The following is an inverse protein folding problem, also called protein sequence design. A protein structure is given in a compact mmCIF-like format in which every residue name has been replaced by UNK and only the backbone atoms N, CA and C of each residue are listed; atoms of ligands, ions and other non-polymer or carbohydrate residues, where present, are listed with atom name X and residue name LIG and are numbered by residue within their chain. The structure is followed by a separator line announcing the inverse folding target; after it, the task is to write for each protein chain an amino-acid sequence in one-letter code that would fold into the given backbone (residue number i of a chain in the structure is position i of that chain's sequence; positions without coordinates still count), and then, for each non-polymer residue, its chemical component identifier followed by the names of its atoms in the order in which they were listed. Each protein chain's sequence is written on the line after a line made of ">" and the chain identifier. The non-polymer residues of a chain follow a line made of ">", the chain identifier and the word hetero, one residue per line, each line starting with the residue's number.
data_IF_927514404164
#
_entry.id   IF_927514404164
#
_cell.length_a   1.000
_cell.length_b   1.000
_cell.length_c   1.000
_cell.angle_alpha   90.00
_cell.angle_beta   90.00
_cell.angle_gamma   90.00
#
_symmetry.space_group_name_H-M   'P 1'
#
loop_
_entity.id
_entity.type
_entity.pdbx_description
1 polymer ?
#
# COMPACT_ATOMS: atom_id res chain seq x y z
N UNK A 1 -24.11 -3.96 -14.43
CA UNK A 1 -22.71 -2.71 -14.45
C UNK A 1 -22.59 -3.05 -13.19
N UNK A 2 -21.50 -3.07 -12.98
CA UNK A 2 -20.67 -3.37 -11.45
C UNK A 2 -20.91 -2.51 -10.58
N UNK A 3 -21.47 -0.92 -11.19
CA UNK A 3 -21.31 0.62 -10.39
C UNK A 3 -19.68 0.60 -9.92
N UNK A 4 -18.54 0.79 -11.21
CA UNK A 4 -17.52 0.89 -10.82
C UNK A 4 -16.98 2.56 -11.40
N UNK A 5 -17.18 3.48 -10.84
CA UNK A 5 -17.02 5.14 -11.58
C UNK A 5 -15.33 5.18 -11.79
N UNK A 6 -14.58 4.27 -11.33
CA UNK A 6 -13.10 4.82 -11.49
C UNK A 6 -12.43 5.65 -10.39
N UNK A 7 -11.13 5.76 -10.35
CA UNK A 7 -10.18 6.07 -9.29
C UNK A 7 -9.52 7.60 -9.26
N UNK A 8 -9.66 8.64 -8.34
CA UNK A 8 -8.67 9.75 -8.24
C UNK A 8 -7.63 9.44 -7.50
N UNK A 9 -6.67 10.33 -7.92
CA UNK A 9 -5.36 10.62 -6.78
C UNK A 9 -5.92 10.52 -5.84
N UNK A 10 -5.47 9.80 -4.22
CA UNK A 10 -5.55 9.73 -3.43
C UNK A 10 -6.71 8.94 -2.74
N UNK A 11 -7.75 8.19 -3.72
CA UNK A 11 -8.54 7.63 -3.23
C UNK A 11 -7.78 5.94 -2.98
N UNK A 12 -8.19 5.42 -1.81
CA UNK A 12 -7.64 4.37 -0.92
C UNK A 12 -8.24 3.06 -1.87
N UNK A 13 -7.41 1.99 -2.75
CA UNK A 13 -8.03 0.78 -3.25
C UNK A 13 -6.97 -0.28 -3.11
N UNK A 14 -7.75 -1.23 -3.11
CA UNK A 14 -7.17 -2.66 -2.79
C UNK A 14 -6.21 -2.97 -4.31
N UNK A 15 -5.08 -2.96 -4.22
CA UNK A 15 -4.84 -3.24 -5.57
C UNK A 15 -4.07 -4.98 -5.29
N UNK A 16 -3.68 -5.46 -6.59
CA UNK A 16 -3.00 -6.62 -6.92
C UNK A 16 -1.63 -6.26 -5.77
N UNK A 17 -0.89 -7.31 -5.47
CA UNK A 17 -0.05 -7.03 -4.64
C UNK A 17 1.44 -6.94 -5.75
N UNK A 18 1.16 -8.19 -6.93
CA UNK A 18 1.98 -7.96 -8.27
C UNK A 18 2.75 -7.05 -9.09
N UNK A 19 0.80 -6.27 -9.15
CA UNK A 19 1.03 -4.85 -9.84
C UNK A 19 1.77 -3.62 -8.94
N UNK A 20 1.36 -3.82 -7.45
CA UNK A 20 2.34 -2.85 -6.64
C UNK A 20 3.63 -3.23 -6.98
N UNK A 21 3.91 -4.13 -6.49
CA UNK A 21 5.51 -4.76 -6.65
C UNK A 21 6.60 -4.14 -7.71
N UNK A 22 5.64 -4.34 -9.01
CA UNK A 22 6.08 -4.00 -10.60
C UNK A 22 6.14 -2.34 -10.22
N UNK A 23 5.12 -1.44 -9.95
CA UNK A 23 5.35 -0.06 -9.94
C UNK A 23 6.42 0.35 -8.67
N UNK A 24 6.59 -0.66 -7.44
CA UNK A 24 7.49 -0.21 -7.08
C UNK A 24 8.74 -0.65 -7.47
N UNK A 25 9.30 -1.42 -8.43
CA UNK A 25 10.13 -1.33 -9.27
C UNK A 25 10.90 -0.73 -10.13
N UNK A 26 9.25 0.10 -10.54
CA UNK A 26 9.73 1.04 -11.73
C UNK A 26 10.25 2.37 -11.00
N UNK A 27 10.09 2.53 -9.38
CA UNK A 27 10.20 3.63 -8.80
C UNK A 27 8.29 4.69 -8.76
N UNK A 28 7.62 4.23 -9.03
CA UNK A 28 5.89 4.90 -8.86
C UNK A 28 5.45 4.34 -7.79
N UNK A 29 5.62 3.23 -7.04
CA UNK A 29 4.62 2.93 -6.21
C UNK A 29 3.69 3.75 -5.25
N UNK A 30 2.18 3.39 -5.04
CA UNK A 30 1.15 3.97 -4.41
C UNK A 30 1.89 3.97 -2.79
N UNK A 31 1.42 5.09 -2.21
CA UNK A 31 1.65 5.20 -0.73
C UNK A 31 0.67 3.71 -0.25
N UNK A 32 1.08 3.20 0.98
CA UNK A 32 0.66 2.02 1.81
C UNK A 32 -0.12 2.09 2.99
N UNK A 33 -1.08 2.23 2.65
CA UNK A 33 -2.03 2.03 4.56
C UNK A 33 -1.60 0.69 5.17
N UNK A 34 -0.66 0.27 5.91
CA UNK A 34 0.06 -1.05 5.97
C UNK A 34 -1.30 -1.60 7.05
N UNK A 35 -2.14 -0.65 8.44
CA UNK A 35 -3.35 -1.34 8.62
C UNK A 35 -4.57 -1.92 7.42
N UNK A 36 -4.30 -1.92 6.50
CA UNK A 36 -5.50 -2.07 5.66
C UNK A 36 -4.97 -3.24 4.60
N UNK A 37 -3.60 -3.62 5.11
CA UNK A 37 -3.17 -4.32 3.84
C UNK A 37 -2.92 -6.13 4.38
N UNK A 38 -3.71 -6.72 3.70
CA UNK A 38 -3.71 -8.03 4.34
C UNK A 38 -2.40 -8.73 4.41
N UNK A 39 -1.69 -9.66 5.18
CA UNK A 39 -0.46 -10.51 5.56
C UNK A 39 -0.14 -10.88 4.61
N UNK A 40 -0.67 -11.66 3.69
CA UNK A 40 -0.31 -12.97 2.40
C UNK A 40 0.21 -11.66 1.50
N UNK A 41 0.14 -10.82 1.75
CA UNK A 41 1.34 -9.42 0.43
C UNK A 41 2.28 -9.96 0.55
N UNK A 42 2.89 -10.24 2.06
CA UNK A 42 5.03 -10.97 2.39
C UNK A 42 5.14 -11.71 1.55
N UNK A 43 4.03 -12.86 1.42
CA UNK A 43 4.66 -13.70 0.21
C UNK A 43 5.02 -13.33 -0.66
N UNK A 44 4.82 -11.76 -1.61
CA UNK A 44 5.16 -11.62 -2.85
C UNK A 44 6.02 -10.08 -2.63
N UNK A 45 5.40 -9.32 -1.62
CA UNK A 45 6.29 -7.94 -1.38
C UNK A 45 6.80 -8.06 0.02
N UNK A 46 8.50 -7.59 -0.19
CA UNK A 46 9.04 -7.86 1.55
C UNK A 46 8.12 -6.54 2.24
N UNK A 47 8.51 -6.75 3.55
CA UNK A 47 7.82 -5.58 4.35
C UNK A 47 8.84 -4.58 5.06
N UNK A 48 9.66 -4.61 3.85
CA UNK A 48 10.57 -3.06 4.12
C UNK A 48 10.36 -2.21 3.12
N UNK A 49 9.81 -2.88 1.73
CA UNK A 49 9.36 -2.17 0.44
C UNK A 49 7.85 -1.47 1.03
N UNK A 50 7.05 -2.02 1.38
CA UNK A 50 5.70 -1.67 2.33
C UNK A 50 5.59 -0.62 3.72
N UNK A 51 6.62 -0.87 4.20
CA UNK A 51 7.37 -0.05 5.39
C UNK A 51 7.97 0.92 4.62
N UNK A 52 8.90 1.42 3.88
CA UNK A 52 9.21 2.29 3.23
C UNK A 52 8.41 2.81 1.90
N UNK A 53 6.96 2.50 2.43
CA UNK A 53 5.83 3.65 1.52
C UNK A 53 4.28 4.13 2.27
N UNK A 54 5.04 3.33 3.76
CA UNK A 54 3.52 3.49 4.69
C UNK A 54 2.98 5.13 4.73
N UNK A 55 1.89 4.89 5.12
CA UNK A 55 1.50 6.71 5.03
C UNK A 55 0.32 6.21 6.69
N UNK A 56 0.71 5.10 7.62
CA UNK A 56 -0.10 4.99 8.64
C UNK A 56 0.18 4.38 9.46
N UNK A 57 1.54 3.97 9.17
CA UNK A 57 2.60 3.75 10.66
C UNK A 57 3.53 4.43 11.04
N UNK A 58 3.82 4.68 11.94
CA UNK A 58 4.71 5.93 12.16
C UNK A 58 6.27 5.41 12.80
N UNK A 59 7.17 5.82 12.16
CA UNK A 59 7.91 5.29 12.89
C UNK A 59 8.32 5.16 14.49
N UNK A 60 7.49 5.93 15.01
CA UNK A 60 7.83 6.58 16.70
C UNK A 60 6.78 6.26 17.30
N UNK A 61 6.30 5.10 17.68
CA UNK A 61 4.94 5.25 18.44
C UNK A 61 4.54 5.92 19.69
N UNK A 62 5.49 7.17 19.99
CA UNK A 62 5.06 7.72 21.24
C UNK A 62 4.31 9.06 20.90
N UNK A 63 3.81 8.62 19.17
CA UNK A 63 2.91 10.38 18.89
C UNK A 63 1.56 9.04 19.04
N UNK A 64 1.05 8.28 19.37
CA UNK A 64 -0.05 7.41 19.27
C UNK A 64 -0.61 7.94 20.39
N UNK A 65 -1.66 8.57 20.46
CA UNK A 65 -2.21 9.36 21.32
C UNK A 65 -3.25 8.70 21.84
#
# INVERSE_FOLDING_TARGET
>A
MYGFPGLNPGDRWCVTARNWLQAHRDGVAAPVVLAATNEKVLSIVDLSFLKENAVDVPSDLSGLE
#
